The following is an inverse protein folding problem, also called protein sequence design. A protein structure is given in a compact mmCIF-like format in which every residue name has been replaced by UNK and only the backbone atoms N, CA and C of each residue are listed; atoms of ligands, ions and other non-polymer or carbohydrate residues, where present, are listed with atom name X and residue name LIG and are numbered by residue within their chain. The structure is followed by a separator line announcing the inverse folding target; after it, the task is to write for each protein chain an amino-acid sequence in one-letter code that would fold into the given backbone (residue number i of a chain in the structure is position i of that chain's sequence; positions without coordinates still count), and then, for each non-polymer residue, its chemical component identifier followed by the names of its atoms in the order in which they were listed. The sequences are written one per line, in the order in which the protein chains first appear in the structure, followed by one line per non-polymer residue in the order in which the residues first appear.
data_IF_355318090898
#
_entry.id   IF_355318090898
#
_cell.length_a   1.000
_cell.length_b   1.000
_cell.length_c   1.000
_cell.angle_alpha   90.00
_cell.angle_beta   90.00
_cell.angle_gamma   90.00
#
_symmetry.space_group_name_H-M   'P 1'
#
loop_
_entity.id
_entity.type
_entity.pdbx_description
1 polymer ?
#
# COMPACT_ATOMS: atom_id res chain seq x y z
N UNK A 1 1.59 9.42 -11.05
CA UNK A 1 0.67 9.40 -9.64
C UNK A 1 1.47 9.95 -8.51
N UNK A 2 0.30 10.38 -7.78
CA UNK A 2 0.62 11.05 -6.42
C UNK A 2 0.29 10.37 -5.25
N UNK A 3 1.20 10.58 -4.04
CA UNK A 3 0.42 9.99 -2.80
C UNK A 3 -1.18 10.07 -2.76
N UNK A 4 -2.05 11.51 -3.10
CA UNK A 4 -2.97 11.77 -2.73
C UNK A 4 -3.78 10.72 -3.82
N UNK A 5 -3.27 10.55 -4.89
CA UNK A 5 -3.99 9.70 -5.45
C UNK A 5 -3.87 8.27 -5.51
N UNK A 6 -2.84 8.06 -4.55
CA UNK A 6 -2.50 6.69 -4.56
C UNK A 6 -3.51 5.84 -2.86
N UNK A 7 -3.48 7.10 -2.51
CA UNK A 7 -3.83 6.79 -0.89
C UNK A 7 -5.71 6.66 -1.18
N UNK A 8 -6.23 7.53 -2.09
CA UNK A 8 -7.54 7.72 -2.63
C UNK A 8 -8.06 6.33 -3.57
N UNK A 9 -6.97 5.79 -4.41
CA UNK A 9 -7.42 4.01 -5.09
C UNK A 9 -7.35 3.52 -4.30
N UNK A 10 -6.50 3.45 -3.01
CA UNK A 10 -6.69 2.21 -2.43
C UNK A 10 -7.31 2.39 -0.73
N UNK A 11 -7.95 3.22 -0.98
CA UNK A 11 -8.90 3.69 0.34
C UNK A 11 -10.39 3.26 -0.07
N UNK A 12 -10.62 3.62 -1.42
CA UNK A 12 -11.91 3.39 -1.92
C UNK A 12 -12.05 1.99 -2.02
N UNK A 13 -11.24 1.14 -2.71
CA UNK A 13 -11.18 0.08 -2.71
C UNK A 13 -11.08 -1.14 -1.18
N UNK A 14 -10.96 -0.23 -0.41
CA UNK A 14 -10.68 -1.03 0.94
C UNK A 14 -12.17 -0.80 1.48
N UNK A 15 -12.84 0.03 1.69
CA UNK A 15 -14.40 0.19 1.53
C UNK A 15 -15.41 -0.69 0.88
N UNK A 16 -14.98 -1.13 -0.20
CA UNK A 16 -15.63 -1.63 -0.99
C UNK A 16 -15.31 -3.80 -0.82
N UNK A 17 -14.27 -3.92 -0.90
CA UNK A 17 -13.83 -5.11 -1.00
C UNK A 17 -12.97 -5.92 0.44
N UNK A 18 -12.46 -4.93 1.45
CA UNK A 18 -12.12 -5.42 2.29
C UNK A 18 -12.77 -6.63 3.01
N UNK A 19 -12.27 -7.08 3.35
CA UNK A 19 -13.33 -8.46 5.22
C UNK A 19 -13.03 -7.50 6.14
N UNK A 20 -14.33 -8.18 6.93
CA UNK A 20 -13.79 -7.38 8.04
C UNK A 20 -12.80 -7.76 9.04
N UNK A 21 -12.72 -9.05 8.74
CA UNK A 21 -11.28 -9.40 9.46
C UNK A 21 -10.17 -8.97 9.28
N UNK A 22 -10.02 -8.45 8.19
CA UNK A 22 -8.34 -7.69 7.44
C UNK A 22 -8.15 -6.62 8.29
N UNK A 23 -6.72 -6.41 8.51
CA UNK A 23 -6.26 -4.99 8.86
C UNK A 23 -5.74 -4.37 7.95
N UNK A 24 -6.08 -2.91 8.10
CA UNK A 24 -6.34 -2.01 7.15
C UNK A 24 -4.53 -2.12 6.42
N UNK A 25 -3.15 -1.91 7.01
CA UNK A 25 -2.30 -2.29 6.30
C UNK A 25 -2.18 -3.34 5.98
N UNK A 26 -2.70 -4.70 6.05
CA UNK A 26 -2.46 -5.80 5.43
C UNK A 26 -3.40 -5.85 4.25
N UNK A 27 -4.41 -4.94 4.28
CA UNK A 27 -5.29 -4.77 2.72
C UNK A 27 -4.42 -3.79 1.84
N UNK A 28 -3.58 -2.82 2.54
CA UNK A 28 -3.16 -1.67 1.42
C UNK A 28 -2.07 -2.53 0.80
N UNK A 29 -0.97 -3.68 1.82
CA UNK A 29 -0.21 -4.34 1.05
C UNK A 29 -0.59 -4.97 -0.11
N UNK A 30 -1.46 -6.17 -0.01
CA UNK A 30 -2.13 -6.80 -0.79
C UNK A 30 -2.45 -6.22 -1.53
N UNK A 31 -3.44 -5.01 -1.88
CA UNK A 31 -3.72 -4.40 -2.65
C UNK A 31 -2.53 -3.73 -3.44
N UNK A 32 -1.62 -3.37 -3.55
CA UNK A 32 -0.24 -2.54 -3.97
C UNK A 32 0.24 -3.96 -4.72
N UNK A 33 0.77 -4.71 -3.89
CA UNK A 33 1.28 -5.98 -4.35
C UNK A 33 0.81 -6.65 -5.70
N UNK A 34 -0.70 -6.62 -5.43
CA UNK A 34 -1.34 -7.14 -6.77
C UNK A 34 -1.58 -6.17 -7.80
N UNK A 35 -1.59 -5.03 -7.47
CA UNK A 35 -2.01 -3.96 -8.69
C UNK A 35 -0.88 -3.53 -9.42
N UNK A 36 0.30 -3.40 -8.17
CA UNK A 36 1.64 -2.30 -8.84
C UNK A 36 2.74 -3.73 -8.86
N UNK A 37 2.79 -3.99 -8.01
CA UNK A 37 3.82 -5.18 -7.84
C UNK A 37 5.11 -4.43 -7.17
N UNK A 38 4.84 -3.66 -6.24
CA UNK A 38 5.93 -3.03 -5.15
C UNK A 38 6.05 -3.45 -3.75
N UNK A 39 4.76 -3.62 -3.28
CA UNK A 39 5.05 -3.96 -2.00
C UNK A 39 6.06 -4.67 -1.79
N UNK A 40 6.40 -5.58 -1.81
CA UNK A 40 7.37 -6.17 -1.45
C UNK A 40 8.60 -5.65 -1.62
N UNK A 41 8.82 -4.95 -2.64
CA UNK A 41 10.11 -4.27 -2.68
C UNK A 41 10.44 -2.98 -1.64
N UNK A 42 9.24 -2.47 -1.54
CA UNK A 42 9.35 -1.57 -0.61
C UNK A 42 9.21 -2.28 0.52
N UNK A 43 8.74 -2.99 1.09
CA UNK A 43 9.24 -4.11 2.21
C UNK A 43 10.49 -4.48 2.96
N UNK A 44 11.13 -5.06 1.72
CA UNK A 44 12.51 -5.22 1.90
C UNK A 44 13.45 -4.51 1.64
N UNK A 45 13.00 -3.45 0.37
CA UNK A 45 14.58 -2.74 0.18
C UNK A 45 14.15 -1.38 0.74
N UNK A 46 13.39 -1.08 1.14
CA UNK A 46 13.10 0.09 1.46
C UNK A 46 13.14 0.06 3.18
N UNK A 47 12.34 -1.48 3.47
CA UNK A 47 12.16 -1.36 5.26
C UNK A 47 11.46 -0.91 5.72
N UNK A 48 10.21 -0.61 4.46
CA UNK A 48 9.01 -0.29 5.22
C UNK A 48 7.51 -1.14 5.02
N UNK A 49 7.20 -1.34 5.85
CA UNK A 49 6.17 -2.75 6.11
C UNK A 49 4.89 -1.85 6.92
N UNK A 50 3.95 -2.04 6.50
CA UNK A 50 2.60 -1.81 6.25
C UNK A 50 1.54 -3.15 7.01
N UNK A 51 2.29 -3.87 6.33
CA UNK A 51 1.29 -5.32 6.68
C UNK A 51 1.09 -5.60 7.90
N UNK A 52 1.79 -5.39 8.69
CA UNK A 52 1.50 -5.81 9.90
C UNK A 52 1.87 -4.63 11.45
N UNK A 53 2.18 -3.69 10.83
CA UNK A 53 1.96 -2.42 11.12
C UNK A 53 1.30 -1.01 10.13
N UNK A 54 -0.14 -1.07 10.99
CA UNK A 54 -0.83 -0.29 10.62
C UNK A 54 -0.42 1.25 10.16
N UNK A 55 0.62 1.57 10.89
CA UNK A 55 0.82 2.98 11.53
C UNK A 55 1.83 3.45 10.19
N UNK A 56 2.22 2.06 9.16
CA UNK A 56 3.23 2.64 8.48
C UNK A 56 2.77 2.75 7.28
N UNK A 57 1.12 2.78 7.28
CA UNK A 57 0.63 2.68 5.86
C UNK A 57 0.82 4.30 5.00
N UNK A 58 0.91 4.96 5.76
CA UNK A 58 1.08 6.57 4.80
C UNK A 58 2.68 6.50 4.62
N UNK A 59 3.48 6.14 4.98
CA UNK A 59 5.02 6.00 4.95
C UNK A 59 5.39 5.08 3.46
N UNK A 60 4.61 3.47 3.82
CA UNK A 60 4.61 2.61 2.95
C UNK A 60 3.83 3.20 1.24
N UNK A 61 2.70 4.05 1.43
CA UNK A 61 2.29 4.31 -0.08
C UNK A 61 3.09 5.47 -0.52
N UNK A 62 4.10 5.98 0.22
CA UNK A 62 4.79 7.38 -0.30
C UNK A 62 5.69 6.67 -1.14
N UNK A 63 6.31 5.00 -0.46
CA UNK A 63 7.66 4.85 -1.16
C UNK A 63 6.93 3.94 -2.26
N UNK A 64 6.27 3.58 -2.37
CA UNK A 64 4.92 3.22 -3.20
C UNK A 64 5.32 3.53 -4.73
N UNK A 65 4.95 5.09 -4.06
CA UNK A 65 4.30 5.96 -5.40
C UNK A 65 6.02 6.14 -6.13
N UNK A 66 6.72 6.45 -5.33
CA UNK A 66 8.30 6.34 -5.87
C UNK A 66 8.54 5.67 -6.91
N UNK A 67 8.49 4.13 -6.31
CA UNK A 67 8.90 3.05 -7.39
C UNK A 67 7.88 3.13 -8.54
N UNK A 68 6.85 3.13 -8.00
CA UNK A 68 5.51 3.33 -9.54
C UNK A 68 6.08 4.27 -10.18
N UNK A 69 6.06 5.96 -9.83
CA UNK A 69 6.79 6.84 -11.00
C UNK A 69 7.99 6.45 -11.58
N UNK A 70 8.75 5.47 -11.37
CA UNK A 70 10.06 4.99 -11.74
C UNK A 70 9.93 4.14 -12.85
N UNK A 71 9.20 3.84 -13.08
CA UNK A 71 9.04 2.57 -13.35
C UNK A 71 8.46 2.92 -15.20
#
# INVERSE_FOLDING_TARGET
MTLEELRKEVFTAMQSKKPSWYRKGQFVFNYIDFEYGVARAVQFDDGIDCFYVDENIDAFLEACVKRINQK
#
